data_IF_888461831730
#
_entry.id   IF_888461831730
#
_cell.length_a   1.000
_cell.length_b   1.000
_cell.length_c   1.000
_cell.angle_alpha   90.00
_cell.angle_beta   90.00
_cell.angle_gamma   90.00
#
_symmetry.space_group_name_H-M   'P 1'
#
loop_
_entity.id
_entity.type
_entity.pdbx_description
1 polymer ?
#
# COMPACT_ATOMS: atom_id res chain seq x y z
N UNK A 1 25.12 -3.47 -42.34
CA UNK A 1 26.34 -3.19 -41.91
C UNK A 1 26.58 -2.21 -40.68
N UNK A 2 26.21 -2.19 -39.57
CA UNK A 2 26.50 -1.03 -38.53
C UNK A 2 27.65 -0.12 -38.12
N UNK A 3 27.58 1.12 -38.86
CA UNK A 3 28.62 1.79 -38.76
C UNK A 3 28.44 2.07 -36.71
N UNK A 4 29.77 1.85 -36.41
CA UNK A 4 29.75 2.40 -35.44
C UNK A 4 29.74 3.59 -34.97
N UNK A 5 28.82 4.29 -34.22
CA UNK A 5 28.78 5.89 -33.96
C UNK A 5 29.88 6.60 -33.44
N UNK A 6 30.98 5.86 -33.17
CA UNK A 6 32.29 6.30 -32.81
C UNK A 6 33.17 6.87 -33.83
N UNK A 7 32.86 7.15 -35.09
CA UNK A 7 33.36 8.15 -36.04
C UNK A 7 32.59 9.25 -36.00
N UNK A 8 31.73 9.33 -35.50
CA UNK A 8 31.01 10.92 -35.15
C UNK A 8 31.21 11.85 -34.15
N UNK A 9 32.61 11.65 -34.16
CA UNK A 9 33.10 12.89 -33.54
C UNK A 9 33.22 14.19 -34.53
N UNK A 10 32.16 14.78 -34.44
CA UNK A 10 31.59 15.89 -34.99
C UNK A 10 32.52 17.05 -34.48
N UNK A 11 33.37 17.87 -35.34
CA UNK A 11 34.56 19.06 -34.89
C UNK A 11 33.44 19.83 -34.67
N UNK A 12 33.26 21.00 -33.20
CA UNK A 12 32.27 21.62 -33.34
C UNK A 12 31.19 21.31 -32.23
N UNK A 13 30.79 20.46 -31.63
CA UNK A 13 29.53 20.22 -30.90
C UNK A 13 30.18 19.81 -29.64
N UNK A 14 29.82 20.90 -28.70
CA UNK A 14 30.08 20.32 -27.60
C UNK A 14 29.76 19.12 -26.82
N UNK A 15 30.20 19.68 -25.61
CA UNK A 15 30.51 17.66 -24.23
C UNK A 15 29.31 17.16 -24.52
N UNK A 16 27.95 17.63 -24.34
CA UNK A 16 26.37 17.75 -24.14
C UNK A 16 26.05 16.56 -25.01
N UNK A 17 26.60 16.91 -26.74
CA UNK A 17 26.29 15.73 -27.84
C UNK A 17 26.47 14.86 -27.63
N UNK A 18 27.87 14.64 -26.98
CA UNK A 18 28.66 13.26 -26.90
C UNK A 18 27.85 12.72 -25.67
N UNK A 19 27.26 12.89 -24.61
CA UNK A 19 26.46 12.47 -23.75
C UNK A 19 25.26 11.93 -24.16
N UNK A 20 24.25 12.58 -25.21
CA UNK A 20 23.65 12.67 -25.54
C UNK A 20 23.18 11.30 -26.65
N UNK A 21 24.13 11.26 -27.48
CA UNK A 21 24.65 10.12 -28.58
C UNK A 21 24.46 8.55 -27.82
N UNK A 22 25.90 9.27 -26.86
CA UNK A 22 26.23 8.00 -25.96
C UNK A 22 24.91 7.36 -25.44
N UNK A 23 24.09 7.64 -24.69
CA UNK A 23 22.57 7.84 -24.15
C UNK A 23 21.76 6.97 -25.03
N UNK A 24 21.58 7.28 -26.18
CA UNK A 24 21.14 6.79 -27.49
C UNK A 24 21.28 5.16 -27.52
N UNK A 25 22.78 4.98 -28.18
CA UNK A 25 23.20 4.15 -27.81
C UNK A 25 22.85 3.06 -27.25
N UNK A 26 22.92 3.31 -26.04
CA UNK A 26 22.75 2.27 -24.46
C UNK A 26 21.84 2.05 -24.73
N UNK A 27 20.78 2.72 -24.89
CA UNK A 27 18.60 2.44 -25.29
C UNK A 27 18.32 1.72 -26.36
N UNK A 28 19.59 2.08 -27.33
CA UNK A 28 18.79 0.96 -28.99
C UNK A 28 19.30 -0.72 -27.93
N UNK A 29 20.29 -0.88 -27.60
CA UNK A 29 20.88 -1.91 -27.40
C UNK A 29 19.31 -2.91 -26.00
N UNK A 30 19.15 -2.04 -25.55
CA UNK A 30 17.80 -2.25 -24.91
C UNK A 30 16.50 -2.19 -25.29
N UNK A 31 16.19 -1.43 -25.80
CA UNK A 31 14.87 -1.95 -26.58
C UNK A 31 14.42 -2.62 -27.58
N UNK A 32 15.59 -2.88 -28.24
CA UNK A 32 16.06 -4.05 -29.54
C UNK A 32 15.64 -5.54 -28.67
N UNK A 33 15.50 -5.52 -27.11
CA UNK A 33 14.60 -6.80 -26.40
C UNK A 33 13.48 -6.33 -26.12
N UNK A 34 12.42 -5.89 -26.34
CA UNK A 34 11.43 -5.26 -26.70
C UNK A 34 10.54 -6.68 -26.89
N UNK A 35 9.92 -7.16 -26.89
CA UNK A 35 8.97 -8.35 -27.89
C UNK A 35 7.45 -7.35 -28.08
N UNK A 36 7.44 -6.13 -27.49
CA UNK A 36 6.03 -5.56 -27.88
C UNK A 36 6.55 -3.83 -28.21
N UNK A 37 5.96 -3.10 -29.32
CA UNK A 37 6.57 -1.76 -29.03
C UNK A 37 7.83 -1.34 -29.87
N UNK A 38 8.96 -2.19 -29.78
CA UNK A 38 10.05 -2.26 -30.54
C UNK A 38 10.20 -1.61 -31.75
N UNK A 39 8.93 -1.54 -32.68
CA UNK A 39 9.45 -0.70 -34.07
C UNK A 39 9.28 0.61 -33.70
N UNK A 40 8.19 1.22 -32.28
CA UNK A 40 7.91 2.66 -32.30
C UNK A 40 9.49 3.03 -31.88
N UNK A 41 10.26 2.38 -31.22
CA UNK A 41 11.37 2.95 -30.57
C UNK A 41 12.46 3.00 -31.29
N UNK A 42 12.26 1.89 -32.41
CA UNK A 42 13.50 2.12 -33.55
C UNK A 42 13.14 3.45 -34.45
N UNK A 43 12.06 3.77 -34.70
CA UNK A 43 11.57 4.16 -35.80
C UNK A 43 11.72 6.00 -34.96
N UNK A 44 11.41 6.19 -33.81
CA UNK A 44 11.80 7.38 -33.35
C UNK A 44 13.53 7.83 -33.13
N UNK A 45 14.19 6.21 -32.91
CA UNK A 45 15.62 6.59 -32.96
C UNK A 45 16.18 6.92 -34.04
N UNK A 46 15.66 6.27 -35.53
CA UNK A 46 16.23 6.37 -36.34
C UNK A 46 16.04 8.14 -37.00
N UNK A 47 15.01 8.71 -36.51
CA UNK A 47 14.39 10.45 -36.25
C UNK A 47 15.25 11.14 -36.07
N UNK A 48 15.89 10.67 -34.37
CA UNK A 48 16.88 11.37 -33.33
C UNK A 48 18.18 10.97 -34.69
N UNK A 49 18.61 10.04 -34.67
CA UNK A 49 19.66 9.79 -35.29
C UNK A 49 19.77 11.00 -37.00
N UNK A 50 18.47 11.00 -37.20
CA UNK A 50 18.93 11.81 -38.84
C UNK A 50 19.10 13.24 -38.50
N UNK A 51 17.74 13.81 -37.00
CA UNK A 51 18.15 14.98 -37.02
C UNK A 51 19.53 15.33 -36.24
N UNK A 52 19.82 14.81 -35.72
CA UNK A 52 21.79 14.56 -35.12
C UNK A 52 22.36 15.14 -35.85
N UNK A 53 22.62 14.23 -37.35
CA UNK A 53 22.84 14.53 -38.04
C UNK A 53 23.34 15.65 -38.93
N UNK A 54 21.56 16.58 -39.32
CA UNK A 54 21.36 17.36 -39.87
C UNK A 54 21.53 18.60 -38.74
N UNK A 55 21.44 18.34 -37.43
CA UNK A 55 21.78 19.46 -36.76
C UNK A 55 23.41 19.86 -37.02
N UNK A 56 24.37 18.60 -37.02
CA UNK A 56 25.57 18.97 -37.40
C UNK A 56 26.20 19.65 -38.85
N UNK A 57 25.17 20.18 -39.52
CA UNK A 57 25.30 20.97 -40.82
C UNK A 57 25.07 22.26 -40.57
N UNK A 58 24.08 23.10 -39.52
CA UNK A 58 23.34 24.41 -38.82
C UNK A 58 24.35 24.96 -38.67
N UNK A 59 24.37 26.41 -38.49
CA UNK A 59 25.68 27.18 -37.72
C UNK A 59 25.48 27.66 -36.83
N UNK A 60 26.49 27.59 -35.60
CA UNK A 60 26.09 27.98 -34.29
C UNK A 60 25.68 28.71 -34.19
N UNK A 61 25.21 29.83 -34.70
CA UNK A 61 24.72 31.33 -34.46
C UNK A 61 23.34 30.75 -33.92
N UNK A 62 22.73 29.90 -35.22
CA UNK A 62 21.48 29.39 -35.51
C UNK A 62 20.88 27.97 -33.96
N UNK A 63 22.14 27.29 -34.07
CA UNK A 63 21.64 26.57 -32.67
C UNK A 63 21.81 27.42 -31.09
N UNK A 64 22.60 28.45 -31.07
CA UNK A 64 22.20 28.95 -29.68
C UNK A 64 21.08 29.78 -29.46
N UNK A 65 20.87 30.69 -30.60
CA UNK A 65 19.73 31.35 -30.95
C UNK A 65 18.41 31.03 -30.43
N UNK A 66 17.98 29.64 -30.94
CA UNK A 66 16.47 28.50 -30.79
C UNK A 66 16.84 27.69 -29.44
N UNK A 67 17.96 27.68 -28.79
CA UNK A 67 18.27 26.59 -27.45
C UNK A 67 18.32 24.91 -28.23
N UNK A 68 18.60 25.14 -28.55
CA UNK A 68 18.10 23.21 -29.68
C UNK A 68 19.06 22.32 -29.17
N UNK A 69 19.91 22.16 -28.59
CA UNK A 69 20.90 21.84 -28.14
C UNK A 69 20.58 20.82 -26.46
N UNK A 70 19.80 22.42 -25.98
CA UNK A 70 19.14 21.68 -24.67
C UNK A 70 17.71 21.20 -24.31
N UNK A 71 17.02 21.48 -25.59
CA UNK A 71 15.46 20.72 -25.65
C UNK A 71 15.71 19.14 -26.58
N UNK A 72 16.75 19.35 -27.11
CA UNK A 72 17.25 17.71 -27.88
C UNK A 72 17.65 16.70 -26.46
N UNK A 73 18.74 17.79 -25.51
CA UNK A 73 19.12 16.91 -24.83
C UNK A 73 17.45 16.33 -23.84
N UNK A 74 17.05 17.77 -23.30
CA UNK A 74 15.41 17.07 -22.76
C UNK A 74 15.26 15.79 -22.88
N UNK A 75 14.97 15.79 -24.50
CA UNK A 75 14.05 15.11 -25.52
C UNK A 75 14.18 13.78 -25.08
N UNK A 76 15.82 13.36 -25.22
CA UNK A 76 16.22 12.51 -25.23
C UNK A 76 16.05 11.76 -23.66
N UNK A 77 16.77 12.87 -22.66
CA UNK A 77 16.24 11.93 -21.49
C UNK A 77 15.44 11.43 -20.97
N UNK A 78 14.13 12.82 -21.62
CA UNK A 78 13.03 11.81 -21.24
C UNK A 78 12.24 10.49 -21.88
N UNK A 79 12.93 10.71 -22.97
CA UNK A 79 12.39 9.53 -23.97
C UNK A 79 13.34 8.02 -23.32
N UNK A 80 14.63 8.04 -22.90
CA UNK A 80 15.46 7.09 -22.31
C UNK A 80 14.54 6.80 -21.01
N UNK A 81 13.72 7.68 -20.29
CA UNK A 81 13.48 7.46 -18.86
C UNK A 81 12.18 6.41 -19.13
N UNK A 82 11.26 6.86 -19.96
CA UNK A 82 10.18 6.24 -20.54
C UNK A 82 10.27 4.93 -21.01
N UNK A 83 11.35 4.55 -21.93
CA UNK A 83 11.60 3.53 -22.39
C UNK A 83 11.71 2.57 -21.21
N UNK A 84 13.11 2.80 -20.48
CA UNK A 84 13.70 2.23 -19.54
C UNK A 84 12.29 1.72 -18.04
N UNK A 85 11.86 3.00 -17.62
CA UNK A 85 10.41 2.28 -17.37
C UNK A 85 9.51 1.29 -17.51
N UNK A 86 8.86 1.23 -19.47
CA UNK A 86 8.43 0.53 -19.68
C UNK A 86 8.66 -0.88 -19.88
N UNK A 87 10.56 -1.17 -19.84
CA UNK A 87 11.59 -1.97 -20.10
C UNK A 87 11.73 -2.82 -18.73
N UNK A 88 11.80 -1.64 -17.79
CA UNK A 88 11.63 -2.52 -16.24
C UNK A 88 10.40 -3.15 -15.43
N UNK A 89 9.18 -3.06 -16.45
CA UNK A 89 8.08 -3.58 -16.00
C UNK A 89 7.55 -4.75 -15.59
N UNK A 90 8.03 -5.76 -14.70
CA UNK A 90 8.21 -6.82 -15.12
C UNK A 90 6.58 -7.64 -14.98
N UNK A 91 5.46 -6.56 -14.34
CA UNK A 91 4.22 -7.10 -13.91
C UNK A 91 3.29 -7.21 -15.79
N UNK A 92 3.11 -8.22 -16.36
CA UNK A 92 2.27 -8.02 -17.75
C UNK A 92 1.19 -6.99 -17.68
N UNK A 93 0.25 -7.40 -16.67
CA UNK A 93 -0.98 -6.46 -16.59
C UNK A 93 -0.58 -4.72 -16.64
N UNK A 94 0.59 -4.81 -15.76
CA UNK A 94 1.18 -3.46 -15.89
C UNK A 94 1.49 -2.83 -17.41
N UNK A 95 2.02 -3.47 -17.63
CA UNK A 95 2.70 -3.63 -19.31
C UNK A 95 1.25 -3.19 -19.94
N UNK A 96 0.56 -3.74 -20.28
CA UNK A 96 -0.73 -3.97 -20.92
C UNK A 96 -1.51 -2.37 -20.72
N UNK A 97 -1.96 -2.53 -19.64
CA UNK A 97 -2.06 -1.27 -19.17
C UNK A 97 -1.35 0.28 -19.30
N UNK A 98 -0.26 -0.05 -19.22
CA UNK A 98 0.16 1.34 -19.07
C UNK A 98 1.14 1.26 -21.49
N UNK A 99 0.71 0.28 -21.79
CA UNK A 99 1.63 0.08 -23.31
C UNK A 99 0.79 1.29 -24.34
N UNK A 100 -0.96 1.67 -24.01
CA UNK A 100 -1.57 2.85 -24.54
C UNK A 100 -1.08 4.48 -24.60
N UNK A 101 -0.62 4.40 -22.90
CA UNK A 101 0.44 5.65 -22.63
C UNK A 101 1.59 5.65 -23.08
N UNK A 102 1.97 4.41 -23.31
CA UNK A 102 3.92 4.48 -23.45
C UNK A 102 3.47 4.58 -25.42
N UNK A 103 2.67 4.25 -26.24
CA UNK A 103 2.46 4.41 -27.24
C UNK A 103 1.97 6.24 -27.49
N UNK A 104 1.60 6.85 -26.80
CA UNK A 104 1.23 8.05 -26.64
C UNK A 104 2.48 9.09 -26.79
N UNK A 105 3.22 8.83 -25.40
CA UNK A 105 4.66 9.46 -25.13
C UNK A 105 5.26 9.14 -26.27
N UNK A 106 5.46 8.23 -26.62
CA UNK A 106 6.81 7.94 -27.99
C UNK A 106 6.30 9.12 -29.20
N UNK A 107 4.73 8.98 -29.79
CA UNK A 107 3.93 10.10 -30.52
C UNK A 107 4.46 11.51 -30.09
N UNK A 108 4.09 11.84 -28.58
CA UNK A 108 4.46 12.97 -28.30
C UNK A 108 6.28 13.49 -28.88
N UNK A 109 6.94 12.43 -27.87
CA UNK A 109 8.17 12.82 -28.99
C UNK A 109 8.73 13.51 -29.99
N UNK A 110 8.21 12.08 -30.97
CA UNK A 110 7.68 12.44 -31.95
C UNK A 110 7.14 13.59 -33.05
N UNK A 111 6.66 14.36 -32.67
CA UNK A 111 5.90 15.82 -32.59
C UNK A 111 6.33 16.99 -32.06
N UNK A 112 7.40 16.33 -30.89
CA UNK A 112 8.56 17.83 -30.15
C UNK A 112 9.65 17.69 -31.19
N UNK A 113 9.88 16.27 -31.73
CA UNK A 113 11.40 16.86 -33.09
C UNK A 113 10.59 17.09 -33.80
N UNK A 114 8.96 16.93 -34.64
CA UNK A 114 8.58 17.64 -35.17
C UNK A 114 8.99 19.20 -35.44
N UNK A 115 8.65 19.76 -34.11
CA UNK A 115 8.47 21.06 -33.83
C UNK A 115 10.08 21.41 -33.52
N UNK A 116 11.10 20.78 -33.32
CA UNK A 116 12.49 21.17 -33.47
C UNK A 116 13.17 21.40 -34.99
N UNK A 117 12.39 20.00 -35.86
CA UNK A 117 12.49 20.25 -37.41
C UNK A 117 12.19 21.65 -37.83
N UNK A 118 11.14 21.58 -37.78
CA UNK A 118 10.15 23.01 -38.15
C UNK A 118 11.31 24.43 -38.36
N UNK A 119 11.58 24.31 -36.82
CA UNK A 119 12.68 25.66 -36.53
C UNK A 119 14.39 25.63 -37.41
N UNK A 120 14.52 24.28 -37.42
CA UNK A 120 15.65 24.19 -38.57
C UNK A 120 15.54 24.27 -40.63
N UNK A 121 14.11 24.02 -40.51
CA UNK A 121 13.60 23.75 -41.83
C UNK A 121 12.97 24.62 -42.75
N UNK A 122 12.46 25.72 -41.64
CA UNK A 122 12.22 26.82 -42.06
C UNK A 122 13.54 27.50 -43.02
N UNK A 123 14.84 27.27 -42.52
CA UNK A 123 15.49 27.77 -43.55
C UNK A 123 16.50 27.01 -44.64
N UNK A 124 15.96 25.62 -44.95
CA UNK A 124 15.90 24.85 -45.92
C UNK A 124 15.45 23.86 -46.05
N UNK A 125 14.61 23.92 -47.68
CA UNK A 125 13.81 23.60 -48.32
C UNK A 125 14.15 21.65 -48.65
N UNK A 126 13.07 21.05 -48.45
CA UNK A 126 11.83 19.95 -48.45
C UNK A 126 12.41 18.84 -47.87
N UNK A 127 11.86 17.38 -46.53
CA UNK A 127 11.18 17.16 -47.16
C UNK A 127 10.30 16.68 -45.59
N UNK A 128 9.87 16.93 -44.97
CA UNK A 128 8.66 16.33 -43.85
C UNK A 128 8.39 14.74 -44.12
N UNK A 129 8.87 13.66 -43.70
CA UNK A 129 9.12 12.42 -44.09
C UNK A 129 7.48 12.28 -43.38
N UNK A 130 6.16 11.40 -44.05
CA UNK A 130 4.94 11.27 -43.06
C UNK A 130 5.59 9.81 -41.90
N UNK A 131 6.13 9.91 -41.06
CA UNK A 131 5.84 9.38 -40.00
C UNK A 131 4.60 8.81 -39.70
N UNK A 132 3.96 9.97 -39.65
CA UNK A 132 2.89 9.28 -38.54
C UNK A 132 1.76 8.10 -39.52
N UNK A 133 2.31 7.92 -40.55
CA UNK A 133 1.27 6.56 -40.77
C UNK A 133 2.00 5.49 -40.67
N UNK A 134 3.64 5.41 -40.52
CA UNK A 134 4.20 4.01 -40.18
C UNK A 134 4.15 4.24 -38.80
N UNK A 135 3.86 5.60 -37.80
CA UNK A 135 3.69 5.04 -36.91
C UNK A 135 2.50 4.31 -36.03
N UNK A 136 0.89 4.34 -37.48
CA UNK A 136 0.13 4.68 -36.88
C UNK A 136 -0.12 2.94 -37.14
N UNK A 137 0.76 2.56 -38.50
CA UNK A 137 0.92 1.22 -38.59
C UNK A 137 1.90 -0.21 -37.43
N UNK A 138 3.23 0.34 -36.54
CA UNK A 138 3.69 0.02 -35.68
C UNK A 138 3.43 0.17 -34.55
N UNK A 139 1.72 0.81 -33.98
CA UNK A 139 0.67 1.44 -32.94
C UNK A 139 -0.03 0.31 -33.47
N UNK A 140 -0.72 0.07 -34.46
CA UNK A 140 -1.35 -1.17 -34.53
C UNK A 140 -1.23 -2.64 -34.26
N UNK A 141 0.42 -2.99 -34.97
CA UNK A 141 1.16 -4.45 -34.67
C UNK A 141 1.55 -4.01 -33.04
N UNK A 142 1.72 -3.14 -32.19
CA UNK A 142 2.11 -3.30 -30.88
C UNK A 142 0.51 -3.85 -30.13
N UNK A 143 -0.76 -3.38 -30.56
CA UNK A 143 -1.51 -3.59 -30.19
C UNK A 143 -2.05 -5.17 -30.47
N UNK A 144 -1.71 -5.57 -31.84
CA UNK A 144 -1.71 -7.06 -32.18
C UNK A 144 -0.77 -8.06 -31.56
N UNK A 145 0.54 -8.05 -31.52
CA UNK A 145 1.03 -8.66 -30.51
C UNK A 145 0.78 -8.27 -29.24
N UNK A 146 0.25 -7.66 -28.31
CA UNK A 146 -0.60 -7.71 -27.10
C UNK A 146 -1.57 -8.46 -27.16
N UNK A 147 -2.57 -8.45 -27.99
CA UNK A 147 -3.53 -9.18 -28.35
C UNK A 147 -3.17 -10.80 -28.49
N UNK A 148 -2.28 -11.33 -29.34
CA UNK A 148 -1.97 -12.38 -29.46
C UNK A 148 -1.09 -12.87 -28.05
N UNK A 149 -0.63 -12.32 -27.19
CA UNK A 149 -0.24 -13.12 -25.48
C UNK A 149 -1.85 -13.25 -24.91
N UNK A 150 -2.60 -12.80 -25.40
CA UNK A 150 -4.15 -12.90 -25.02
C UNK A 150 -4.44 -14.40 -24.24
N UNK A 151 -3.52 -15.38 -25.16
CA UNK A 151 -3.97 -16.83 -24.97
C UNK A 151 -2.95 -17.39 -23.76
N UNK A 152 -2.12 -17.09 -23.42
CA UNK A 152 -1.46 -17.08 -22.25
C UNK A 152 -2.51 -16.34 -20.73
N UNK A 153 -2.25 -15.41 -21.06
CA UNK A 153 -3.39 -14.37 -20.30
C UNK A 153 -4.14 -14.97 -19.49
N UNK A 154 -5.41 -15.14 -20.75
CA UNK A 154 -6.62 -16.43 -20.15
C UNK A 154 -6.04 -17.68 -19.57
N UNK A 155 -5.37 -18.06 -19.20
CA UNK A 155 -4.70 -19.13 -18.58
C UNK A 155 -4.36 -18.84 -17.43
N UNK A 156 -3.65 -17.65 -16.82
CA UNK A 156 -3.36 -17.12 -15.85
C UNK A 156 -4.22 -16.82 -15.34
N UNK A 157 -5.29 -15.50 -16.23
CA UNK A 157 -6.81 -15.22 -15.43
C UNK A 157 -7.28 -15.78 -14.33
N UNK A 158 -7.64 -17.09 -14.91
CA UNK A 158 -8.30 -18.74 -14.51
C UNK A 158 -7.25 -18.67 -13.18
N UNK A 159 -6.26 -18.51 -12.52
CA UNK A 159 -6.09 -18.54 -11.29
C UNK A 159 -5.61 -17.22 -10.43
N UNK A 160 -6.50 -15.51 -10.89
CA UNK A 160 -6.04 -14.72 -10.06
C UNK A 160 -7.16 -14.91 -9.16
N UNK A 161 -6.87 -14.36 -8.15
CA UNK A 161 -7.83 -14.36 -6.69
C UNK A 161 -8.82 -13.03 -7.17
N UNK A 162 -10.10 -13.41 -6.52
CA UNK A 162 -10.94 -12.56 -7.26
C UNK A 162 -11.21 -11.03 -6.92
N UNK A 163 -10.40 -10.37 -5.71
CA UNK A 163 -10.48 -8.91 -5.85
C UNK A 163 -9.67 -8.63 -6.39
N UNK A 164 -8.64 -9.00 -7.49
CA UNK A 164 -7.66 -8.52 -8.10
C UNK A 164 -8.90 -8.50 -9.76
N UNK A 165 -9.71 -9.51 -9.73
CA UNK A 165 -10.76 -9.44 -10.99
C UNK A 165 -11.50 -8.14 -10.78
N UNK A 166 -11.97 -7.95 -9.47
CA UNK A 166 -12.62 -6.65 -9.18
C UNK A 166 -11.87 -5.64 -9.47
N UNK A 167 -10.99 -5.28 -9.37
CA UNK A 167 -9.97 -3.93 -9.56
C UNK A 167 -9.42 -3.43 -10.60
N UNK A 168 -9.74 -4.89 -11.85
CA UNK A 168 -9.36 -4.56 -13.44
C UNK A 168 -10.90 -4.81 -13.60
N UNK A 169 -11.85 -4.92 -12.81
CA UNK A 169 -13.33 -4.06 -13.66
C UNK A 169 -13.56 -2.73 -13.04
N UNK A 170 -12.90 -1.97 -12.31
CA UNK A 170 -12.72 -0.88 -12.15
C UNK A 170 -12.34 -0.21 -13.24
N UNK A 171 -10.83 -0.42 -13.39
CA UNK A 171 -9.83 0.44 -14.34
C UNK A 171 -10.70 0.74 -15.42
N UNK A 172 -11.05 -0.71 -15.73
CA UNK A 172 -11.74 -0.88 -17.23
C UNK A 172 -13.31 -0.63 -17.40
N UNK A 173 -13.99 0.14 -16.16
CA UNK A 173 -15.14 0.93 -16.24
C UNK A 173 -14.85 2.27 -16.19
N UNK A 174 -13.72 2.83 -16.34
CA UNK A 174 -13.23 4.27 -16.14
C UNK A 174 -12.58 4.21 -17.29
N UNK A 175 -11.56 3.65 -17.53
CA UNK A 175 -11.24 3.74 -19.26
C UNK A 175 -12.58 3.70 -20.21
N UNK A 176 -13.97 3.76 -20.07
CA UNK A 176 -14.76 3.30 -20.91
C UNK A 176 -15.37 4.99 -21.01
N UNK A 177 -14.89 5.77 -20.08
CA UNK A 177 -15.25 7.05 -20.63
C UNK A 177 -14.50 7.96 -21.95
N UNK A 178 -13.77 7.67 -22.32
CA UNK A 178 -12.51 8.16 -23.42
C UNK A 178 -12.56 7.21 -24.68
N UNK A 179 -13.19 7.28 -25.92
CA UNK A 179 -12.77 6.36 -27.13
C UNK A 179 -13.27 4.99 -27.17
N UNK A 180 -13.73 4.68 -28.31
CA UNK A 180 -13.49 2.88 -28.55
C UNK A 180 -12.21 2.56 -29.21
N UNK A 181 -11.36 1.93 -28.40
CA UNK A 181 -9.91 1.66 -28.83
C UNK A 181 -10.33 0.04 -28.81
N UNK A 182 -8.85 -0.71 -29.77
CA UNK A 182 -8.85 -1.84 -30.14
C UNK A 182 -8.88 -2.87 -28.85
N UNK A 183 -8.67 -2.43 -27.78
CA UNK A 183 -8.52 -2.96 -26.54
C UNK A 183 -9.65 -3.42 -26.10
N UNK A 184 -10.88 -2.39 -25.86
CA UNK A 184 -11.57 -2.99 -25.90
C UNK A 184 -12.71 -3.91 -25.76
N UNK A 185 -12.34 -4.64 -26.90
CA UNK A 185 -12.73 -6.24 -27.45
C UNK A 185 -12.10 -7.41 -26.47
N UNK A 186 -10.99 -6.96 -26.48
CA UNK A 186 -9.56 -7.85 -24.83
C UNK A 186 -10.08 -7.72 -23.62
N UNK A 187 -10.74 -6.22 -23.43
CA UNK A 187 -11.18 -5.99 -21.95
C UNK A 187 -12.71 -6.01 -21.78
N UNK A 188 -13.02 -6.53 -22.80
CA UNK A 188 -14.72 -7.20 -22.70
C UNK A 188 -14.94 -8.49 -22.59
N UNK A 189 -13.56 -9.43 -22.82
CA UNK A 189 -13.76 -10.74 -23.04
C UNK A 189 -12.88 -11.06 -21.66
N UNK A 190 -11.90 -10.48 -21.35
CA UNK A 190 -11.81 -9.94 -19.47
C UNK A 190 -12.80 -10.47 -18.56
N UNK A 191 -13.79 -9.18 -18.78
CA UNK A 191 -15.19 -9.46 -17.90
C UNK A 191 -16.17 -10.26 -18.56
N UNK A 192 -16.03 -11.04 -19.75
CA UNK A 192 -16.81 -11.88 -20.30
C UNK A 192 -16.01 -13.14 -19.45
N UNK A 193 -14.76 -13.32 -19.13
CA UNK A 193 -14.73 -14.42 -18.04
C UNK A 193 -14.89 -14.43 -16.28
N UNK A 194 -15.01 -13.23 -16.87
CA UNK A 194 -15.45 -12.96 -15.18
C UNK A 194 -16.81 -13.27 -15.04
N UNK A 195 -17.94 -13.14 -15.77
CA UNK A 195 -19.18 -13.51 -15.85
C UNK A 195 -19.26 -15.11 -15.75
N UNK A 196 -18.56 -15.58 -15.72
CA UNK A 196 -18.81 -17.23 -15.95
C UNK A 196 -19.00 -17.57 -14.42
N UNK A 197 -19.92 -16.94 -13.52
CA UNK A 197 -20.36 -16.87 -12.01
C UNK A 197 -21.41 -16.33 -11.45
N UNK A 198 -22.72 -16.62 -12.42
CA UNK A 198 -23.72 -15.74 -11.95
C UNK A 198 -23.96 -14.30 -12.24
N UNK A 199 -24.77 -14.65 -13.44
CA UNK A 199 -25.76 -13.57 -13.94
C UNK A 199 -26.27 -12.52 -12.87
N UNK A 200 -25.83 -11.59 -12.08
CA UNK A 200 -26.11 -10.91 -11.00
C UNK A 200 -25.49 -9.81 -10.72
N UNK A 201 -25.58 -8.21 -12.04
CA UNK A 201 -25.38 -6.88 -11.54
C UNK A 201 -23.74 -6.22 -11.88
N UNK A 202 -24.07 -5.59 -12.64
CA UNK A 202 -22.97 -4.38 -13.10
C UNK A 202 -22.42 -3.66 -11.27
N UNK A 203 -21.95 -4.61 -10.98
CA UNK A 203 -21.49 -3.75 -9.15
C UNK A 203 -19.73 -3.04 -9.93
N UNK A 204 -19.52 -1.79 -10.07
CA UNK A 204 -18.38 -1.23 -9.77
C UNK A 204 -17.80 -1.55 -8.83
N UNK A 205 -16.30 -1.52 -8.67
CA UNK A 205 -15.78 -2.01 -7.36
C UNK A 205 -15.83 -1.76 -6.47
N UNK A 206 -15.89 -1.84 -4.94
CA UNK A 206 -16.20 -1.23 -4.05
C UNK A 206 -15.48 0.01 -3.90
N UNK A 207 -15.98 1.62 -3.33
CA UNK A 207 -15.14 2.33 -3.01
C UNK A 207 -14.01 2.38 -1.80
N UNK A 208 -14.02 1.30 -1.37
CA UNK A 208 -13.03 1.16 -0.27
C UNK A 208 -11.70 0.48 -0.92
N UNK A 209 -11.77 0.12 -2.16
CA UNK A 209 -10.82 -0.61 -2.75
C UNK A 209 -9.83 0.03 -3.30
N UNK A 210 -8.69 0.14 -2.96
CA UNK A 210 -7.64 1.06 -3.25
C UNK A 210 -6.47 0.37 -4.18
N UNK A 211 -5.89 1.25 -5.15
CA UNK A 211 -5.08 0.30 -5.83
C UNK A 211 -3.93 0.59 -5.25
N UNK A 212 -2.52 -0.31 -5.24
CA UNK A 212 -1.21 0.21 -4.89
C UNK A 212 -0.51 1.60 -5.26
N UNK A 213 -1.08 1.61 -6.91
CA UNK A 213 -0.81 2.95 -7.61
C UNK A 213 -1.19 4.11 -7.03
N UNK A 214 -2.36 4.16 -6.65
CA UNK A 214 -2.71 5.46 -5.73
C UNK A 214 -2.15 5.76 -4.47
N UNK A 215 -0.82 4.63 -4.02
CA UNK A 215 -0.28 5.22 -2.88
C UNK A 215 1.26 5.47 -2.82
N UNK A 216 1.51 7.20 -2.51
CA UNK A 216 2.84 7.12 -2.35
C UNK A 216 3.79 6.45 -0.90
N UNK A 217 4.64 5.18 -1.26
CA UNK A 217 5.21 5.27 0.06
C UNK A 217 6.49 5.99 0.77
N UNK A 218 6.59 6.41 2.31
CA UNK A 218 7.64 7.02 2.35
C UNK A 218 8.66 5.72 2.95
N UNK A 219 10.07 5.75 3.15
CA UNK A 219 10.59 4.56 3.29
C UNK A 219 11.83 5.46 4.38
N UNK A 220 12.12 5.03 5.54
CA UNK A 220 11.57 3.71 5.70
C UNK A 220 10.31 3.20 6.39
N UNK A 221 10.02 1.84 6.52
CA UNK A 221 8.99 1.40 7.17
C UNK A 221 9.11 1.90 8.85
N UNK A 222 8.07 2.64 9.21
CA UNK A 222 8.14 2.96 10.86
C UNK A 222 8.00 1.69 11.81
N UNK A 223 7.33 0.56 11.09
CA UNK A 223 7.42 -0.84 12.13
C UNK A 223 7.72 -1.68 11.27
N UNK A 224 8.70 -2.43 11.50
CA UNK A 224 9.20 -3.91 11.12
C UNK A 224 8.79 -5.13 11.38
N UNK A 225 7.80 -5.33 12.56
CA UNK A 225 7.84 -5.83 13.35
C UNK A 225 6.35 -7.18 12.91
N UNK A 226 7.51 -8.50 13.19
CA UNK A 226 6.28 -9.57 13.12
C UNK A 226 6.28 -9.82 11.21
N UNK A 227 4.88 -9.98 10.95
CA UNK A 227 4.56 -10.75 9.40
C UNK A 227 3.85 -8.97 8.89
N UNK A 228 4.02 -7.92 9.11
CA UNK A 228 3.72 -6.70 8.51
C UNK A 228 4.31 -5.42 8.80
N UNK A 229 4.43 -4.64 7.79
CA UNK A 229 5.40 -3.78 7.53
C UNK A 229 4.66 -2.33 7.66
N UNK A 230 4.49 -1.55 8.24
CA UNK A 230 3.74 -0.01 8.67
C UNK A 230 4.61 1.02 7.71
N UNK A 231 4.35 1.64 6.45
CA UNK A 231 4.81 2.78 6.43
C UNK A 231 3.83 4.37 6.66
N UNK A 232 4.79 5.01 6.49
CA UNK A 232 3.85 6.31 6.29
C UNK A 232 3.82 6.64 4.72
N UNK A 233 2.71 7.18 3.95
CA UNK A 233 2.32 7.70 2.64
C UNK A 233 1.89 8.73 2.48
N UNK A 234 1.23 8.84 1.07
CA UNK A 234 0.01 9.65 1.05
C UNK A 234 -0.71 8.76 -0.19
N UNK A 235 -2.14 9.06 0.14
CA UNK A 235 -3.41 8.63 -0.34
C UNK A 235 -4.00 9.80 -0.45
N UNK A 236 -4.30 9.85 -1.58
CA UNK A 236 -5.08 11.28 -2.53
C UNK A 236 -4.75 12.24 -1.66
N UNK A 237 -3.57 12.45 -1.19
CA UNK A 237 -2.74 13.78 -1.20
C UNK A 237 -2.76 14.14 0.48
N UNK A 238 -3.24 12.80 1.27
CA UNK A 238 -3.52 12.89 2.55
C UNK A 238 -2.62 12.14 3.22
N UNK A 239 -1.87 12.67 4.38
CA UNK A 239 -1.01 11.86 5.01
C UNK A 239 -1.52 10.29 5.48
N UNK A 240 -0.79 9.28 5.07
CA UNK A 240 -1.54 8.18 5.76
C UNK A 240 -0.79 6.96 6.21
N UNK A 241 -1.09 6.25 7.13
CA UNK A 241 -0.45 4.73 7.73
C UNK A 241 -0.73 3.67 6.90
N UNK A 242 0.42 3.06 5.78
CA UNK A 242 -0.30 1.97 5.13
C UNK A 242 0.30 0.61 5.97
N UNK A 243 -0.16 -0.43 6.09
CA UNK A 243 0.12 -1.73 6.55
C UNK A 243 0.11 -2.65 5.71
N UNK A 244 1.25 -3.17 5.43
CA UNK A 244 1.51 -4.14 4.10
C UNK A 244 1.56 -5.42 4.91
N UNK A 245 1.10 -6.21 4.23
CA UNK A 245 1.50 -7.46 4.88
C UNK A 245 1.69 -8.52 4.22
N UNK A 246 3.03 -9.35 4.85
CA UNK A 246 3.57 -10.14 4.39
C UNK A 246 2.74 -11.16 3.46
N UNK A 247 3.20 -11.76 2.09
CA UNK A 247 2.41 -12.50 1.66
C UNK A 247 2.15 -13.81 2.38
N UNK A 248 0.70 -14.48 2.62
CA UNK A 248 0.36 -15.29 3.39
C UNK A 248 -0.52 -16.13 2.73
N UNK A 249 0.09 -17.05 1.91
CA UNK A 249 -0.74 -18.06 1.02
C UNK A 249 -2.42 -17.53 0.36
N UNK A 250 -3.20 -18.15 1.20
CA UNK A 250 -4.57 -17.47 0.19
C UNK A 250 -4.84 -16.03 0.93
N UNK A 251 -5.51 -15.53 -0.32
CA UNK A 251 -5.70 -13.80 0.14
C UNK A 251 -6.50 -13.61 1.08
N UNK A 252 -6.14 -12.90 1.92
CA UNK A 252 -7.22 -12.70 2.80
C UNK A 252 -8.64 -11.93 2.70
N UNK A 253 -9.74 -13.09 2.16
CA UNK A 253 -10.74 -12.39 1.89
C UNK A 253 -11.32 -11.44 2.65
N UNK A 254 -11.38 -10.32 1.62
CA UNK A 254 -11.41 -8.84 2.12
C UNK A 254 -13.32 -8.36 2.51
N UNK A 255 -13.36 -9.55 3.39
CA UNK A 255 -14.63 -10.13 4.29
C UNK A 255 -15.39 -8.62 4.73
N UNK A 256 -17.51 -8.90 4.93
CA UNK A 256 -18.13 -8.97 5.60
C UNK A 256 -17.65 -7.46 6.57
N UNK A 257 -16.68 -8.11 6.93
CA UNK A 257 -16.14 -7.34 8.53
C UNK A 257 -15.25 -5.86 7.98
N UNK A 258 -14.77 -5.56 7.00
CA UNK A 258 -13.71 -4.88 6.21
C UNK A 258 -14.84 -3.69 6.05
N UNK A 259 -15.70 -3.90 5.81
CA UNK A 259 -17.23 -2.80 5.20
C UNK A 259 -17.74 -2.28 6.76
N UNK A 260 -17.78 -3.01 7.60
CA UNK A 260 -18.02 -2.93 8.70
C UNK A 260 -16.60 -1.90 9.50
N UNK A 261 -15.72 -2.37 9.88
CA UNK A 261 -14.27 -1.17 10.34
C UNK A 261 -14.80 -0.23 9.59
N UNK A 262 -14.41 0.05 8.25
CA UNK A 262 -14.15 0.90 7.27
C UNK A 262 -15.70 1.92 7.81
N UNK A 263 -16.88 1.35 8.38
CA UNK A 263 -17.96 2.41 9.04
C UNK A 263 -17.40 2.72 10.02
N UNK A 264 -16.63 2.34 10.89
CA UNK A 264 -15.96 3.03 12.77
C UNK A 264 -15.91 4.71 12.26
N UNK A 265 -16.45 5.25 12.95
CA UNK A 265 -15.46 6.54 12.98
C UNK A 265 -16.04 7.27 14.77
N UNK A 266 -14.58 7.72 14.50
CA UNK A 266 -14.59 8.01 15.86
C UNK A 266 -13.29 8.61 16.64
N UNK A 267 -13.30 9.62 17.52
CA UNK A 267 -12.10 10.25 17.86
C UNK A 267 -10.77 9.53 18.32
N UNK A 268 -11.45 8.28 18.93
CA UNK A 268 -10.37 7.05 19.95
C UNK A 268 -10.35 6.13 18.76
N UNK A 269 -10.47 5.57 17.99
CA UNK A 269 -10.42 4.79 16.99
C UNK A 269 -10.05 4.94 15.57
N UNK A 270 -8.65 4.13 15.46
CA UNK A 270 -7.81 4.43 14.15
C UNK A 270 -9.15 4.32 12.90
N UNK A 271 -9.16 5.09 12.40
CA UNK A 271 -10.12 5.26 10.93
C UNK A 271 -9.46 4.21 9.96
N UNK A 272 -10.24 3.59 9.10
CA UNK A 272 -9.87 2.24 7.84
C UNK A 272 -10.11 3.18 6.94
N UNK A 273 -9.39 3.60 5.94
CA UNK A 273 -9.99 4.23 4.54
C UNK A 273 -10.46 2.74 3.90
N UNK A 274 -9.33 2.51 3.71
CA UNK A 274 -9.54 1.08 2.31
C UNK A 274 -8.33 -0.12 2.37
N UNK A 275 -8.48 -0.63 1.51
CA UNK A 275 -7.41 -1.94 1.04
C UNK A 275 -7.56 -2.28 -0.09
N UNK A 276 -6.30 -3.15 -0.42
CA UNK A 276 -6.06 -3.63 -2.00
C UNK A 276 -4.82 -4.41 -1.74
N UNK A 277 -4.37 -4.95 -2.56
CA UNK A 277 -3.35 -6.11 -2.61
C UNK A 277 -2.15 -5.25 -4.04
N UNK A 278 -0.87 -5.50 -3.08
CA UNK A 278 0.35 -5.15 -3.94
C UNK A 278 1.12 -6.58 -4.22
N UNK A 279 1.44 -6.82 -5.38
CA UNK A 279 2.19 -7.95 -5.78
C UNK A 279 1.07 -9.18 -5.30
N UNK A 280 0.18 -9.53 -5.10
CA UNK A 280 -0.70 -10.54 -3.91
C UNK A 280 -0.65 -10.57 -2.64
N UNK A 281 -0.01 -9.39 -2.25
CA UNK A 281 -0.15 -9.25 -0.96
C UNK A 281 -0.78 -8.27 -0.45
N UNK A 282 -1.45 -8.53 0.47
CA UNK A 282 -2.58 -7.81 1.18
C UNK A 282 -2.05 -6.32 1.75
N UNK A 283 -2.64 -5.44 1.54
CA UNK A 283 -2.64 -3.90 2.52
C UNK A 283 -3.87 -3.42 2.64
N UNK A 284 -3.20 -2.80 3.66
CA UNK A 284 -4.68 -1.90 4.53
C UNK A 284 -4.40 0.11 4.92
N UNK A 285 -4.93 0.78 4.67
CA UNK A 285 -4.64 1.94 4.49
C UNK A 285 -5.76 2.98 5.83
N UNK A 286 -5.26 3.27 6.35
CA UNK A 286 -5.13 3.70 7.98
C UNK A 286 -5.20 5.62 8.26
N UNK A 287 -5.98 6.27 8.41
CA UNK A 287 -5.59 7.14 9.23
C UNK A 287 -4.51 7.45 9.73
N UNK A 288 -3.18 8.24 9.47
CA UNK A 288 -2.45 8.25 9.86
C UNK A 288 -2.37 9.31 11.57
N UNK A 289 -1.51 8.62 12.72
CA UNK A 289 -1.89 9.12 14.01
C UNK A 289 -0.90 10.30 14.51
N UNK A 290 0.09 10.62 13.54
CA UNK A 290 1.02 11.50 14.04
C UNK A 290 2.50 11.09 14.92
N UNK A 291 2.20 10.45 15.93
CA UNK A 291 3.09 9.63 16.50
C UNK A 291 3.49 8.28 16.02
N UNK A 292 3.99 7.32 16.87
CA UNK A 292 4.31 6.13 17.13
C UNK A 292 2.79 5.36 18.06
N UNK A 293 3.02 3.96 18.66
CA UNK A 293 2.31 3.66 19.69
C UNK A 293 2.76 3.95 20.62
N UNK A 294 2.10 3.76 21.72
CA UNK A 294 2.12 4.16 23.15
C UNK A 294 3.42 3.57 24.18
N UNK A 295 3.59 1.88 23.34
CA UNK A 295 4.74 1.76 24.16
C UNK A 295 6.04 2.41 23.55
N UNK A 296 5.94 3.62 22.73
CA UNK A 296 7.13 3.91 21.77
C UNK A 296 7.46 5.48 21.65
N UNK A 297 6.31 5.72 22.70
CA UNK A 297 6.26 7.47 23.19
C UNK A 297 6.63 7.37 24.24
N UNK A 298 7.15 6.80 26.06
CA UNK A 298 6.60 6.59 27.32
C UNK A 298 7.55 7.85 27.67
N UNK A 299 8.90 8.15 27.11
CA UNK A 299 9.98 9.26 27.39
C UNK A 299 9.16 10.60 27.28
N UNK A 300 8.22 11.01 26.60
CA UNK A 300 7.29 11.89 26.51
C UNK A 300 6.42 12.13 26.52
N UNK A 301 5.83 11.30 28.01
CA UNK A 301 4.38 11.42 28.07
C UNK A 301 4.64 11.47 29.63
N UNK A 302 4.01 12.50 30.35
CA UNK A 302 3.67 12.50 31.48
C UNK A 302 2.77 11.61 32.16
N UNK A 303 2.76 10.98 33.68
CA UNK A 303 1.58 10.38 34.00
C UNK A 303 0.65 10.64 34.09
N UNK A 304 -0.10 11.87 34.15
CA UNK A 304 -1.04 12.65 33.72
C UNK A 304 -1.46 12.72 32.52
N UNK A 305 -0.98 12.64 31.45
CA UNK A 305 -0.92 12.48 29.76
C UNK A 305 -1.72 10.86 29.49
N UNK A 306 -0.68 10.00 30.36
CA UNK A 306 -0.97 8.37 30.57
C UNK A 306 -2.33 8.29 30.80
N UNK A 307 -2.77 8.93 31.69
CA UNK A 307 -4.27 8.58 32.74
C UNK A 307 -5.07 9.33 31.60
N UNK A 308 -5.17 10.38 30.80
CA UNK A 308 -6.35 11.15 29.82
C UNK A 308 -6.10 9.87 28.99
N UNK A 309 -4.87 9.15 28.64
CA UNK A 309 -5.17 8.61 27.24
C UNK A 309 -5.91 6.91 27.45
N UNK A 310 -5.51 6.58 28.84
CA UNK A 310 -6.24 5.37 28.84
C UNK A 310 -7.91 5.81 28.98
N UNK A 311 -8.21 6.67 29.59
CA UNK A 311 -9.45 7.06 29.47
C UNK A 311 -10.18 7.03 28.30
N UNK A 312 -9.22 8.16 27.58
CA UNK A 312 -9.21 8.15 26.09
C UNK A 312 -9.38 6.41 24.71
N UNK A 313 -8.95 5.78 25.96
CA UNK A 313 -9.08 4.41 25.09
C UNK A 313 -10.39 3.73 25.49
N UNK A 314 -10.47 3.93 26.77
CA UNK A 314 -11.58 3.11 27.47
C UNK A 314 -13.28 3.74 26.14
N UNK A 315 -12.87 5.16 26.23
CA UNK A 315 -13.80 6.06 24.91
C UNK A 315 -14.26 4.99 24.18
N UNK A 316 -13.15 4.94 23.25
CA UNK A 316 -13.11 4.39 21.79
C UNK A 316 -13.31 2.89 22.01
N UNK A 317 -12.88 1.89 22.79
CA UNK A 317 -13.32 0.78 23.39
C UNK A 317 -14.59 0.45 23.58
N UNK A 318 -15.64 1.75 24.46
CA UNK A 318 -16.77 1.47 24.33
C UNK A 318 -17.62 2.02 22.94
N UNK A 319 -17.29 2.64 22.06
CA UNK A 319 -17.42 2.77 21.42
C UNK A 319 -17.78 1.44 20.06
N UNK A 320 -16.59 0.78 20.53
CA UNK A 320 -16.71 -0.54 19.90
C UNK A 320 -17.39 -1.26 19.86
N UNK A 321 -17.37 -1.89 21.42
CA UNK A 321 -18.56 -2.78 22.20
C UNK A 321 -19.85 -2.37 21.91
N UNK A 322 -19.97 -0.97 21.87
CA UNK A 322 -21.74 -0.49 21.66
C UNK A 322 -21.95 -0.90 19.83
N UNK A 323 -20.63 -1.35 19.15
CA UNK A 323 -21.39 -1.78 17.31
C UNK A 323 -20.87 -3.20 17.49
N UNK A 324 -20.77 -4.29 18.59
CA UNK A 324 -20.68 -5.09 19.20
C UNK A 324 -19.48 -5.52 18.39
N UNK A 325 -18.21 -5.19 18.48
CA UNK A 325 -16.84 -5.00 18.09
C UNK A 325 -16.24 -5.46 19.14
N UNK A 326 -15.66 -7.10 19.07
CA UNK A 326 -14.43 -7.19 19.96
C UNK A 326 -12.89 -6.63 19.88
N UNK A 327 -12.63 -6.34 20.31
CA UNK A 327 -10.82 -5.97 20.03
C UNK A 327 -9.68 -6.51 20.01
N UNK A 328 -9.94 -7.57 21.13
CA UNK A 328 -9.15 -9.14 21.15
C UNK A 328 -7.71 -9.13 21.14
N UNK A 329 -7.61 -7.87 21.34
CA UNK A 329 -5.58 -7.50 21.04
C UNK A 329 -5.19 -6.74 21.66
N UNK A 330 -5.49 -6.28 23.05
CA UNK A 330 -5.41 -4.94 24.06
C UNK A 330 -3.82 -4.70 24.57
N UNK A 331 -3.02 -3.70 24.16
CA UNK A 331 -1.98 -3.40 24.79
C UNK A 331 -1.42 -2.19 24.45
N UNK A 332 -0.31 -1.60 25.33
CA UNK A 332 0.23 -0.13 24.42
C UNK A 332 0.50 -0.07 23.27
N UNK A 333 0.88 -0.83 22.75
CA UNK A 333 1.49 -1.12 21.47
C UNK A 333 0.02 -0.86 20.15
N UNK A 334 -0.76 -0.72 20.62
CA UNK A 334 -2.29 -1.14 20.00
C UNK A 334 -2.73 0.60 20.08
N UNK A 335 -2.37 1.28 21.29
CA UNK A 335 -3.10 2.75 21.33
C UNK A 335 -1.66 3.54 20.45
N UNK A 336 -2.61 4.11 19.45
CA UNK A 336 -1.42 5.20 18.90
C UNK A 336 -1.74 6.49 19.42
N UNK A 337 -0.40 7.49 19.57
CA UNK A 337 -1.02 8.15 20.20
C UNK A 337 -0.54 9.57 18.84
N UNK A 338 -1.18 10.78 18.99
CA UNK A 338 -1.59 11.92 18.54
C UNK A 338 -0.20 12.73 18.85
N UNK A 339 -0.21 13.76 17.28
CA UNK A 339 0.44 14.95 17.74
C UNK A 339 0.19 16.08 19.10
N UNK A 340 -1.51 15.81 19.19
CA UNK A 340 -2.04 16.63 20.33
C UNK A 340 -2.17 15.65 21.37
N UNK A 341 -1.66 14.83 21.65
CA UNK A 341 -1.18 13.99 23.33
C UNK A 341 -2.74 13.33 23.20
N UNK A 342 -3.23 13.28 22.13
CA UNK A 342 -4.53 12.15 22.43
C UNK A 342 -4.28 10.63 21.77
N UNK A 343 -5.52 9.81 22.30
CA UNK A 343 -4.75 8.09 22.02
C UNK A 343 -6.06 7.83 20.72
N UNK A 344 -5.41 6.46 19.81
CA UNK A 344 -6.75 5.96 19.23
C UNK A 344 -5.95 4.71 19.12
N UNK A 345 -7.19 3.71 19.46
CA UNK A 345 -7.01 2.48 19.15
C UNK A 345 -7.07 2.15 17.68
N UNK A 346 -6.03 0.77 17.42
CA UNK A 346 -6.02 0.25 16.38
C UNK A 346 -5.25 -1.27 16.37
N UNK A 347 -5.92 -1.86 15.20
CA UNK A 347 -5.75 -3.61 15.28
C UNK A 347 -6.64 -4.02 15.96
N UNK A 348 -7.38 -4.20 15.99
CA UNK A 348 -8.49 -4.92 16.36
C UNK A 348 -9.30 -5.77 15.90
N UNK A 349 -8.86 -5.75 14.50
CA UNK A 349 -9.28 -6.54 12.98
C UNK A 349 -8.36 -8.17 12.90
N UNK A 350 -7.21 -7.91 13.64
CA UNK A 350 -6.53 -9.01 13.51
C UNK A 350 -7.08 -10.13 14.62
N UNK A 351 -7.91 -10.05 15.05
CA UNK A 351 -8.86 -11.38 15.72
C UNK A 351 -9.47 -12.09 15.07
N UNK A 352 -9.82 -11.25 13.66
CA UNK A 352 -11.22 -11.48 13.24
C UNK A 352 -10.47 -12.24 11.96
N UNK A 353 -9.20 -11.69 11.38
CA UNK A 353 -8.39 -12.50 9.86
C UNK A 353 -7.89 -13.84 10.67
N UNK A 354 -7.76 -13.95 11.91
CA UNK A 354 -7.19 -15.09 12.22
C UNK A 354 -8.36 -16.34 13.31
N UNK A 355 -9.70 -16.49 12.77
CA UNK A 355 -10.98 -17.02 13.09
C UNK A 355 -11.08 -17.47 11.57
N UNK A 356 -10.64 -16.81 10.41
CA UNK A 356 -11.03 -17.52 9.09
C UNK A 356 -9.47 -18.34 8.44
N UNK A 357 -8.88 -18.14 9.13
CA UNK A 357 -7.43 -18.83 8.67
C UNK A 357 -7.56 -20.18 9.17
N UNK A 358 -7.36 -20.78 8.61
CA UNK A 358 -6.86 -22.44 8.45
C UNK A 358 -5.43 -22.60 9.40
N UNK A 359 -4.46 -21.96 8.60
CA UNK A 359 -3.67 -21.46 8.61
C UNK A 359 -2.60 -21.35 10.32
N UNK A 360 -1.90 -21.91 10.95
CA UNK A 360 -1.19 -21.60 11.97
C UNK A 360 -0.37 -20.47 12.13
N UNK A 361 -0.03 -20.21 10.49
CA UNK A 361 0.88 -19.17 10.06
C UNK A 361 0.69 -17.53 10.52
N UNK A 362 -1.25 -16.90 10.63
CA UNK A 362 -1.68 -16.01 11.32
C UNK A 362 -1.46 -15.54 12.14
N UNK A 363 -1.16 -16.42 13.06
CA UNK A 363 -0.35 -16.14 14.57
C UNK A 363 0.64 -14.83 15.20
N UNK A 364 0.65 -13.75 14.02
CA UNK A 364 1.46 -12.74 14.07
C UNK A 364 1.77 -12.33 15.66
N UNK A 365 2.75 -12.87 16.63
CA UNK A 365 3.05 -13.17 18.18
C UNK A 365 2.25 -12.29 18.55
N UNK A 366 0.42 -12.86 19.08
CA UNK A 366 -0.15 -12.17 20.13
C UNK A 366 0.79 -12.32 21.35
N UNK A 367 0.57 -11.37 22.08
CA UNK A 367 0.92 -11.00 23.29
C UNK A 367 -0.03 -11.95 24.06
N UNK A 368 0.13 -13.22 23.82
CA UNK A 368 -0.52 -14.11 24.64
C UNK A 368 -0.57 -13.65 26.20
N UNK A 369 0.48 -13.10 26.92
CA UNK A 369 0.40 -12.62 28.28
C UNK A 369 -0.80 -11.48 28.51
N UNK A 370 -1.23 -10.99 27.56
CA UNK A 370 -2.46 -10.02 27.56
C UNK A 370 -3.87 -10.46 27.33
N UNK A 371 -3.40 -11.95 27.11
CA UNK A 371 -5.07 -12.27 26.50
C UNK A 371 -5.51 -12.94 27.84
N UNK A 372 -7.11 -13.06 28.24
CA UNK A 372 -7.65 -13.55 29.08
C UNK A 372 -7.13 -14.78 29.40
N UNK A 373 -7.53 -15.23 30.99
CA UNK A 373 -7.48 -16.64 31.10
C UNK A 373 -8.17 -17.24 30.83
N UNK A 374 -9.56 -17.34 30.11
CA UNK A 374 -10.47 -18.29 28.83
C UNK A 374 -10.18 -18.25 27.61
N UNK A 375 -9.41 -17.12 27.17
CA UNK A 375 -8.48 -17.01 25.94
C UNK A 375 -7.34 -18.11 25.81
N UNK A 376 -7.28 -18.96 26.58
CA UNK A 376 -5.69 -19.33 27.47
C UNK A 376 -5.88 -21.02 27.79
N UNK A 377 -7.16 -21.38 27.89
CA UNK A 377 -7.59 -22.41 28.45
C UNK A 377 -7.61 -22.62 29.68
N UNK A 378 -7.77 -21.42 30.68
CA UNK A 378 -8.52 -21.57 31.90
C UNK A 378 -9.35 -21.14 32.13
N UNK A 379 -9.93 -22.05 32.39
CA UNK A 379 -11.81 -22.01 33.14
C UNK A 379 -11.70 -21.04 34.16
N UNK A 380 -13.29 -20.70 34.60
CA UNK A 380 -13.69 -19.72 35.21
C UNK A 380 -13.39 -19.67 37.01
N UNK A 381 -12.96 -21.21 37.05
CA UNK A 381 -12.61 -21.63 38.71
C UNK A 381 -10.81 -21.78 38.55
N UNK A 382 -10.46 -21.35 37.56
CA UNK A 382 -8.83 -20.99 37.87
C UNK A 382 -8.04 -22.23 37.37
N UNK A 383 -8.98 -23.80 37.12
CA UNK A 383 -8.38 -24.63 36.50
C UNK A 383 -8.34 -24.70 34.84
N UNK A 384 -7.42 -25.43 34.49
CA UNK A 384 -7.11 -25.45 33.57
C UNK A 384 -8.21 -26.61 32.18
N UNK A 385 -9.04 -25.88 31.47
CA UNK A 385 -10.37 -26.83 30.86
C UNK A 385 -9.55 -27.00 29.23
N UNK A 386 -8.51 -26.78 28.59
CA UNK A 386 -7.52 -27.09 27.56
C UNK A 386 -8.32 -26.25 26.64
N UNK A 387 -9.77 -25.51 26.53
CA UNK A 387 -10.64 -25.01 25.80
C UNK A 387 -10.16 -23.38 25.53
N UNK A 388 -9.37 -22.92 24.50
CA UNK A 388 -9.28 -21.59 23.67
C UNK A 388 -10.45 -20.64 23.59
N UNK A 389 -11.36 -20.13 24.46
CA UNK A 389 -12.42 -19.66 23.71
C UNK A 389 -11.74 -17.59 23.32
N UNK A 390 -13.22 -17.55 21.84
CA UNK A 390 -12.76 -16.71 21.33
C UNK A 390 -12.76 -15.45 22.14
N UNK A 391 -12.00 -14.37 21.56
CA UNK A 391 -12.06 -12.89 22.62
C UNK A 391 -13.43 -12.71 23.09
N UNK A 392 -13.98 -12.12 23.79
CA UNK A 392 -15.00 -11.40 24.38
C UNK A 392 -14.80 -10.06 24.65
N UNK A 393 -16.21 -9.33 24.77
CA UNK A 393 -16.00 -8.16 25.37
C UNK A 393 -15.62 -8.16 26.91
N UNK A 394 -15.42 -9.06 27.94
CA UNK A 394 -15.00 -9.63 29.00
C UNK A 394 -13.52 -9.83 28.81
N UNK A 395 -13.20 -10.09 27.59
CA UNK A 395 -11.85 -10.38 27.81
C UNK A 395 -11.06 -9.31 27.27
N UNK A 396 -11.61 -8.14 26.63
CA UNK A 396 -11.29 -6.51 26.50
C UNK A 396 -10.98 -6.00 27.61
N UNK A 397 -12.10 -6.10 28.62
CA UNK A 397 -11.57 -5.55 30.15
C UNK A 397 -10.30 -5.85 30.87
N UNK A 398 -10.24 -7.27 30.53
CA UNK A 398 -9.49 -7.69 31.57
C UNK A 398 -7.62 -7.07 30.69
N UNK A 399 -7.74 -7.63 29.22
CA UNK A 399 -6.26 -7.37 28.67
C UNK A 399 -6.24 -5.36 28.33
N UNK A 400 -7.39 -4.38 28.96
CA UNK A 400 -7.30 -3.64 28.99
C UNK A 400 -6.58 -2.89 30.42
N UNK A 401 -7.00 -4.06 31.30
CA UNK A 401 -6.52 -3.63 32.94
C UNK A 401 -5.16 -4.23 32.63
N UNK A 402 -4.42 -4.93 32.08
CA UNK A 402 -3.06 -5.21 31.64
C UNK A 402 -2.65 -3.94 31.10
N UNK A 403 -3.15 -3.63 29.89
CA UNK A 403 -2.53 -2.12 29.19
C UNK A 403 -2.90 -1.09 30.31
N UNK A 404 -3.43 -0.97 30.94
CA UNK A 404 -3.37 -0.01 32.17
C UNK A 404 -1.79 -0.31 33.25
N UNK A 405 -1.91 -1.23 33.40
CA UNK A 405 -0.23 -1.43 34.17
C UNK A 405 0.69 -1.01 33.38
N UNK A 406 0.93 -1.85 32.31
CA UNK A 406 1.82 -1.44 31.04
C UNK A 406 2.08 0.24 31.04
N UNK A 407 1.16 0.81 30.78
CA UNK A 407 1.18 2.28 30.52
C UNK A 407 1.64 2.64 31.58
N UNK A 408 1.26 2.44 32.88
CA UNK A 408 1.62 3.57 33.96
C UNK A 408 3.15 2.71 34.24
N UNK A 409 3.76 1.54 34.74
CA UNK A 409 5.16 1.10 35.08
C UNK A 409 6.17 1.52 33.68
N UNK A 410 5.19 1.53 32.47
CA UNK A 410 5.89 1.75 30.89
C UNK A 410 6.78 0.24 30.97
N UNK A 411 6.55 -1.16 31.35
CA UNK A 411 7.13 -2.01 30.95
C UNK A 411 6.19 -3.16 31.28
N UNK A 412 6.71 -4.37 30.75
CA UNK A 412 5.51 -5.26 30.36
C UNK A 412 5.18 -6.22 31.87
N UNK A 413 4.09 -6.27 32.17
CA UNK A 413 3.31 -6.58 33.22
C UNK A 413 4.27 -7.92 34.03
N UNK A 414 4.69 -8.91 32.39
CA UNK A 414 5.18 -10.07 32.75
C UNK A 414 6.78 -10.43 32.29
N UNK A 415 7.56 -8.92 32.69
CA UNK A 415 8.70 -9.35 31.70
C UNK A 415 9.32 -10.27 32.26
N UNK A 416 10.46 -11.36 31.54
CA UNK A 416 11.08 -12.42 31.80
C UNK A 416 10.08 -13.45 32.72
N UNK A 417 9.24 -13.27 32.79
CA UNK A 417 8.48 -14.78 33.32
C UNK A 417 8.20 -15.85 32.56
N UNK A 418 8.12 -16.65 32.32
CA UNK A 418 7.70 -18.47 31.52
C UNK A 418 6.01 -17.92 31.20
N UNK A 419 5.56 -18.69 30.35
CA UNK A 419 4.13 -18.54 30.06
C UNK A 419 3.26 -19.02 31.50
N UNK A 420 4.28 -20.44 31.59
CA UNK A 420 3.25 -21.29 32.64
C UNK A 420 3.19 -20.20 34.21
N UNK A 421 3.71 -19.19 34.77
CA UNK A 421 3.90 -18.58 36.04
C UNK A 421 2.88 -17.77 35.26
N UNK A 422 2.87 -17.51 34.35
CA UNK A 422 2.08 -15.76 33.89
C UNK A 422 0.51 -17.10 34.37
N UNK A 423 0.48 -18.08 33.89
CA UNK A 423 -1.27 -18.45 33.52
C UNK A 423 -1.44 -18.50 35.19
N UNK A 424 -0.27 -19.56 36.01
CA UNK A 424 -0.46 -19.42 37.62
C UNK A 424 -0.58 -18.18 38.00
N UNK A 425 -0.17 -17.42 37.62
CA UNK A 425 -0.30 -15.92 38.48
C UNK A 425 -1.78 -15.55 37.59
N UNK A 426 -2.84 -15.76 36.29
CA UNK A 426 -3.63 -14.99 36.30
C UNK A 426 -4.69 -16.41 36.49
N UNK A 427 -4.94 -17.56 37.03
CA UNK A 427 -5.92 -18.20 37.75
C UNK A 427 -6.06 -17.87 38.96
N UNK A 428 -5.25 -17.75 39.34
CA UNK A 428 -5.26 -17.28 40.90
C UNK A 428 -5.38 -15.74 41.63
N UNK A 429 -5.40 -15.01 40.48
CA UNK A 429 -5.76 -13.49 40.64
C UNK A 429 -4.71 -12.88 41.79
N UNK A 430 -3.46 -13.63 41.38
CA UNK A 430 -2.53 -12.87 42.15
C UNK A 430 -1.36 -11.80 41.30
N UNK A 431 -2.12 -11.32 40.65
CA UNK A 431 -1.12 -9.71 40.11
C UNK A 431 -0.50 -9.17 41.45
N UNK A 432 0.37 -8.36 40.75
CA UNK A 432 1.14 -7.67 42.04
C UNK A 432 0.77 -5.77 41.61
N UNK A 433 0.16 -5.32 42.50
CA UNK A 433 -0.02 -4.26 42.48
C UNK A 433 1.70 -3.22 42.32
N UNK A 434 1.82 -2.87 41.31
CA UNK A 434 3.10 -1.85 40.92
C UNK A 434 3.28 -0.27 41.64
N UNK A 435 4.62 0.00 41.90
CA UNK A 435 4.88 1.09 43.19
C UNK A 435 4.14 2.29 42.33
N UNK A 436 3.96 2.23 41.09
CA UNK A 436 3.58 3.74 40.38
C UNK A 436 2.21 4.07 40.73
N UNK A 437 1.35 3.07 40.64
CA UNK A 437 -0.42 3.13 40.81
C UNK A 437 -0.47 3.01 42.71
N UNK A 438 -1.37 3.52 42.27
CA UNK A 438 -1.98 4.03 43.80
C UNK A 438 -3.21 3.18 43.80
N UNK A 439 -3.34 2.75 45.34
CA UNK A 439 -4.83 1.79 45.11
C UNK A 439 -5.87 1.78 44.98
N UNK A 440 -6.33 3.34 44.48
CA UNK A 440 -7.90 2.93 43.73
C UNK A 440 -7.44 2.83 42.31
N UNK A 441 -6.48 2.75 41.86
CA UNK A 441 -6.18 3.04 40.16
C UNK A 441 -5.82 1.21 40.29
N UNK A 442 -4.98 0.28 41.45
CA UNK A 442 -5.30 -0.44 41.66
C UNK A 442 -6.33 -1.53 41.70
N UNK A 443 -7.32 -0.99 42.25
CA UNK A 443 -8.34 -1.80 42.93
C UNK A 443 -9.57 -2.16 41.80
N UNK A 444 -9.31 -0.93 40.94
CA UNK A 444 -9.71 -0.79 39.66
C UNK A 444 -8.91 -1.72 38.49
N UNK A 445 -7.84 -2.25 38.42
CA UNK A 445 -7.53 -3.12 37.73
C UNK A 445 -7.64 -4.39 38.55
N UNK A 446 -7.44 -4.74 39.53
CA UNK A 446 -8.28 -6.08 40.37
C UNK A 446 -9.40 -6.62 39.73
N UNK A 447 -10.20 -5.60 39.72
CA UNK A 447 -11.52 -6.20 39.53
C UNK A 447 -11.42 -6.04 38.09
N UNK A 448 -10.97 -5.52 37.02
CA UNK A 448 -11.23 -6.44 35.72
C UNK A 448 -9.95 -7.05 35.25
N UNK A 449 -9.19 -7.40 35.91
CA UNK A 449 -8.47 -8.31 36.02
C UNK A 449 -8.47 -9.72 36.55
N UNK A 450 -10.20 -10.48 36.82
CA UNK A 450 -10.12 -11.43 37.45
C UNK A 450 -9.99 -12.68 36.54
N UNK A 451 -10.34 -13.41 37.13
CA UNK A 451 -10.03 -14.82 36.09
C UNK A 451 -11.01 -15.45 36.04
N UNK A 452 -12.78 -15.42 36.51
CA UNK A 452 -13.66 -15.35 36.28
C UNK A 452 -14.33 -14.33 35.60
N UNK A 453 -14.53 -14.31 34.39
CA UNK A 453 -14.81 -13.55 33.56
C UNK A 453 -16.67 -12.82 33.87
N UNK A 454 -16.98 -13.36 34.45
CA UNK A 454 -18.29 -13.54 34.88
C UNK A 454 -18.47 -11.78 35.76
N UNK A 455 -17.17 -12.06 36.37
CA UNK A 455 -16.92 -10.65 37.79
C UNK A 455 -16.33 -9.79 37.81
N UNK A 456 -15.76 -9.44 36.43
CA UNK A 456 -15.28 -8.33 35.91
C UNK A 456 -15.96 -7.17 36.07
N UNK A 457 -15.49 -6.43 36.21
CA UNK A 457 -16.34 -4.93 36.37
C UNK A 457 -16.58 -4.64 34.98
N UNK A 458 -17.31 -3.74 34.69
CA UNK A 458 -18.26 -3.55 32.94
C UNK A 458 -17.56 -2.68 32.18
N UNK A 459 -17.02 -2.02 31.39
CA UNK A 459 -16.20 -1.14 30.37
C UNK A 459 -17.21 0.08 31.10
N UNK A 460 -17.97 -0.03 31.52
CA UNK A 460 -19.07 1.26 31.73
C UNK A 460 -18.33 2.19 32.83
N UNK A 461 -18.30 1.18 33.85
CA UNK A 461 -17.89 1.50 35.31
C UNK A 461 -16.19 1.87 34.95
N UNK A 462 -15.93 1.01 34.49
CA UNK A 462 -13.76 1.05 34.00
C UNK A 462 -13.64 2.45 33.74
N UNK A 463 -14.84 3.29 32.48
CA UNK A 463 -14.69 4.98 32.04
C UNK A 463 -14.80 5.84 33.49
N UNK A 464 -15.70 5.53 34.03
CA UNK A 464 -16.33 6.38 34.91
C UNK A 464 -15.09 6.53 35.84
N UNK A 465 -14.87 5.54 36.66
CA UNK A 465 -13.33 5.33 37.42
C UNK A 465 -12.41 5.94 36.83
N UNK A 466 -11.76 5.95 35.50
CA UNK A 466 -10.56 6.45 34.81
C UNK A 466 -10.80 7.98 34.66
N UNK A 467 -11.65 8.53 34.47
CA UNK A 467 -12.50 9.92 34.30
C UNK A 467 -11.88 10.58 35.65
N UNK A 468 -12.11 10.19 36.73
CA UNK A 468 -11.97 10.13 37.77
C UNK A 468 -10.61 10.78 38.92
N UNK A 469 -9.94 9.43 37.79
CA UNK A 469 -8.47 9.41 38.11
C UNK A 469 -7.70 10.67 36.76
N UNK A 470 -7.98 11.05 35.76
CA UNK A 470 -7.98 12.23 35.34
C UNK A 470 -8.39 13.29 35.50
N UNK A 471 -9.10 13.91 36.37
CA UNK A 471 -9.38 14.99 37.32
C UNK A 471 -8.58 15.42 38.14
#
# INVERSE_FOLDING_TARGET
MAATLLDLAVPGLGSGMSITVGLLEKIYSKYCQLKEGKELCINLHERLQAFIRELAKVDDQTREKEDLLSRLEALVKEYCRTVLKYLNEKNYVKRVMHATKFAEDIKLYNERLDSMIKLITVKQTVVLVEWRDQYARDAAAMVEQLTEMKCELLTAIRQIPEELRLLLKRDLDQAQAGQSHPLESILRNIANVTEGGNNNAKESPPSWLISVDECELYQPAIDLKGQSQVFVGKWQGVRVAIKKFRLVGENPVFDKHFKIWRSLLHPHVAQLYGAGSDEGAPFMVYEYAGRQSLDRCWDYLSQKDIWKMLHQAALGLSYLHARRIVHGNLCSSKLLVTDQKAVKLFGFGASYIRQYSESNSLKAKTRVEFCAPECTGIGADGNEDGINHSPTFRSDVYSFGLTIIEAITKQDPFQGLPLSDILDIKSSNRLHQPREMNDQAWDLVQQMCLCDPSKRVSLVYVREQLDCLTS
#
